data_IF_538197625312
#
_entry.id   IF_538197625312
#
_cell.length_a   1.000
_cell.length_b   1.000
_cell.length_c   1.000
_cell.angle_alpha   90.00
_cell.angle_beta   90.00
_cell.angle_gamma   90.00
#
_symmetry.space_group_name_H-M   'P 1'
#
loop_
_entity.id
_entity.type
_entity.pdbx_description
1 polymer ?
#
# COMPACT_ATOMS: atom_id res chain seq x y z
N UNK A 1 -9.14 11.97 24.11
CA UNK A 1 -9.57 13.19 22.59
C UNK A 1 -10.03 12.27 21.59
N UNK A 2 -11.30 12.52 21.18
CA UNK A 2 -12.29 11.99 20.19
C UNK A 2 -11.43 12.10 18.85
N UNK A 3 -11.31 10.76 18.35
CA UNK A 3 -10.58 10.87 16.69
C UNK A 3 -11.34 11.26 15.71
N UNK A 4 -11.35 12.07 15.22
CA UNK A 4 -12.02 12.52 13.90
C UNK A 4 -12.11 11.54 12.85
N UNK A 5 -13.13 11.42 12.36
CA UNK A 5 -13.62 10.70 10.90
C UNK A 5 -12.89 10.68 10.24
N UNK A 6 -11.87 11.69 9.56
CA UNK A 6 -11.10 11.85 8.64
C UNK A 6 -9.84 11.20 9.18
N UNK A 7 -9.89 10.97 10.67
CA UNK A 7 -7.96 10.39 10.91
C UNK A 7 -8.60 9.60 10.64
N UNK A 8 -9.33 8.53 11.29
CA UNK A 8 -9.60 7.18 11.05
C UNK A 8 -9.63 6.79 9.31
N UNK A 9 -10.13 7.57 8.11
CA UNK A 9 -10.03 7.90 7.18
C UNK A 9 -8.07 7.41 6.55
N UNK A 10 -7.63 8.03 7.36
CA UNK A 10 -6.38 8.39 6.84
C UNK A 10 -5.52 7.20 7.54
N UNK A 11 -5.51 6.95 9.08
CA UNK A 11 -5.35 5.62 9.03
C UNK A 11 -5.08 4.29 8.22
N UNK A 12 -7.03 3.99 7.77
CA UNK A 12 -6.84 3.03 6.80
C UNK A 12 -6.50 3.26 6.16
N UNK A 13 -6.11 4.17 4.81
CA UNK A 13 -5.66 4.22 3.87
C UNK A 13 -3.71 4.18 3.90
N UNK A 14 -3.26 4.92 4.52
CA UNK A 14 -1.96 3.79 5.35
C UNK A 14 -2.05 2.72 5.40
N UNK A 15 -2.49 2.12 5.93
CA UNK A 15 -2.47 0.40 6.69
C UNK A 15 -2.74 -0.40 5.49
N UNK A 16 -4.02 0.39 4.43
CA UNK A 16 -3.68 -0.76 3.60
C UNK A 16 -2.72 -0.23 1.88
N UNK A 17 -2.08 0.84 2.36
CA UNK A 17 -0.81 0.99 1.31
C UNK A 17 -0.31 0.60 2.04
N UNK A 18 0.47 -0.05 3.81
CA UNK A 18 1.51 -0.32 3.98
C UNK A 18 1.39 -2.39 3.83
N UNK A 19 0.38 -2.99 3.35
CA UNK A 19 -0.01 -3.96 3.42
C UNK A 19 0.81 -4.31 1.64
N UNK A 20 0.34 -3.42 1.61
CA UNK A 20 0.34 -3.91 -0.35
C UNK A 20 1.91 -3.16 -0.51
N UNK A 21 2.44 -2.89 0.25
CA UNK A 21 3.88 -1.78 -0.22
C UNK A 21 5.22 -2.74 0.10
N UNK A 22 4.56 -3.88 1.39
CA UNK A 22 5.91 -5.01 1.89
C UNK A 22 5.16 -5.85 0.86
N UNK A 23 3.84 -6.78 0.16
CA UNK A 23 4.65 -7.24 -0.45
C UNK A 23 4.45 -7.04 -1.78
N UNK A 24 4.56 -6.14 -2.30
CA UNK A 24 5.64 -5.78 -3.28
C UNK A 24 7.20 -5.51 -3.04
N UNK A 25 7.58 -5.28 -2.14
CA UNK A 25 9.05 -4.88 -2.01
C UNK A 25 9.30 -6.81 -1.64
N UNK A 26 9.02 -7.94 -0.75
CA UNK A 26 8.71 -9.08 -0.86
C UNK A 26 9.08 -9.69 -2.41
N UNK A 27 8.30 -9.01 -3.69
CA UNK A 27 7.96 -9.50 -5.00
C UNK A 27 8.87 -9.17 -5.52
N UNK A 28 9.28 -8.14 -5.41
CA UNK A 28 10.50 -7.47 -5.92
C UNK A 28 12.03 -7.48 -5.99
N UNK A 29 12.15 -8.20 -4.82
CA UNK A 29 13.13 -8.73 -3.65
C UNK A 29 13.00 -10.25 -4.81
N UNK A 30 12.53 -10.96 -5.05
CA UNK A 30 12.17 -12.39 -5.68
C UNK A 30 12.83 -12.28 -7.04
N UNK A 31 11.92 -11.36 -7.54
CA UNK A 31 11.64 -11.75 -9.15
C UNK A 31 12.24 -10.30 -9.58
N UNK A 32 13.61 -9.92 -9.42
CA UNK A 32 14.18 -8.67 -10.44
C UNK A 32 13.71 -8.18 -11.08
N UNK A 33 13.02 -8.66 -12.36
CA UNK A 33 12.21 -8.59 -12.85
C UNK A 33 11.12 -6.97 -12.73
N UNK A 34 10.60 -7.41 -11.17
CA UNK A 34 9.54 -6.54 -11.55
C UNK A 34 10.26 -5.20 -10.67
N UNK A 35 11.42 -4.85 -10.77
CA UNK A 35 11.92 -3.88 -9.58
C UNK A 35 12.87 -2.93 -11.24
N UNK A 36 12.48 -3.17 -12.65
CA UNK A 36 12.76 -2.97 -13.59
C UNK A 36 11.92 -1.72 -14.06
N UNK A 37 11.81 -0.33 -13.84
CA UNK A 37 10.91 0.74 -14.71
C UNK A 37 10.43 0.22 -16.15
N UNK A 38 10.33 -1.07 -16.41
CA UNK A 38 9.82 -1.27 -17.89
C UNK A 38 8.37 -1.52 -17.96
N UNK A 39 7.78 -0.72 -18.80
CA UNK A 39 6.02 -0.71 -19.08
C UNK A 39 5.48 -2.66 -19.03
N UNK A 40 5.83 -2.75 -17.88
CA UNK A 40 5.05 -4.17 -17.55
C UNK A 40 3.63 -4.30 -17.79
N UNK A 41 3.87 -5.73 -18.67
CA UNK A 41 2.23 -5.87 -19.77
C UNK A 41 1.84 -6.65 -18.64
N UNK A 42 0.38 -6.64 -18.42
CA UNK A 42 -0.05 -7.74 -17.33
C UNK A 42 0.32 -9.11 -16.93
N UNK A 43 1.14 -9.59 -18.44
CA UNK A 43 1.59 -11.24 -18.50
C UNK A 43 2.76 -11.74 -17.20
N UNK A 44 3.88 -10.27 -16.81
CA UNK A 44 4.40 -10.34 -16.08
C UNK A 44 3.97 -10.93 -14.69
N UNK A 45 3.04 -9.80 -14.09
CA UNK A 45 2.43 -10.16 -13.12
C UNK A 45 1.70 -11.25 -12.74
N UNK A 46 1.32 -11.60 -13.71
CA UNK A 46 0.42 -13.10 -13.60
C UNK A 46 1.60 -14.45 -13.50
N UNK A 47 2.86 -14.51 -14.34
CA UNK A 47 3.89 -15.19 -14.67
C UNK A 47 4.37 -15.26 -13.18
N UNK A 48 4.74 -13.79 -12.36
CA UNK A 48 5.44 -13.93 -10.95
C UNK A 48 4.72 -14.44 -10.36
N UNK A 49 3.55 -14.48 -9.79
CA UNK A 49 2.26 -14.86 -8.83
C UNK A 49 2.14 -16.42 -9.04
N UNK A 50 2.04 -16.70 -10.19
CA UNK A 50 1.95 -18.78 -10.39
C UNK A 50 3.14 -19.20 -9.86
N UNK A 51 4.61 -18.02 -10.32
CA UNK A 51 6.13 -18.82 -9.88
C UNK A 51 6.18 -18.85 -8.19
N UNK A 52 5.54 -17.62 -7.39
CA UNK A 52 5.56 -17.58 -6.38
C UNK A 52 5.02 -18.29 -5.98
N UNK A 53 3.34 -18.50 -6.00
CA UNK A 53 2.76 -19.58 -5.27
C UNK A 53 3.03 -20.92 -5.37
N UNK A 54 3.49 -21.58 -6.58
CA UNK A 54 4.58 -22.89 -6.57
C UNK A 54 5.28 -23.23 -5.74
N UNK A 55 6.73 -22.07 -5.65
CA UNK A 55 7.43 -22.22 -4.80
C UNK A 55 7.17 -22.00 -3.01
N UNK A 56 5.83 -21.33 -2.44
CA UNK A 56 5.15 -21.35 -1.62
C UNK A 56 4.60 -22.53 -1.28
N UNK A 57 4.13 -23.44 -1.96
CA UNK A 57 3.55 -24.84 -2.12
C UNK A 57 4.84 -26.13 -1.94
N UNK A 58 6.39 -25.59 -2.72
CA UNK A 58 7.24 -26.28 -2.09
C UNK A 58 8.08 -26.02 -0.97
N UNK A 59 7.51 -25.23 -0.02
CA UNK A 59 8.39 -24.89 1.00
C UNK A 59 9.66 -24.04 0.79
N UNK A 60 9.78 -23.36 -0.33
CA UNK A 60 11.21 -23.05 -1.01
C UNK A 60 11.19 -21.89 0.06
N UNK A 61 12.28 -21.62 0.79
CA UNK A 61 12.72 -20.95 1.71
C UNK A 61 12.55 -19.82 1.19
N UNK A 62 11.96 -18.11 1.40
CA UNK A 62 12.40 -17.18 1.55
C UNK A 62 14.16 -16.34 1.74
N UNK A 63 14.24 -16.18 0.69
CA UNK A 63 15.92 -15.95 1.59
C UNK A 63 15.85 -15.00 2.36
N UNK A 64 17.08 -14.91 3.10
CA UNK A 64 16.98 -14.02 4.95
C UNK A 64 17.18 -12.75 4.15
N UNK A 65 18.09 -12.13 3.14
CA UNK A 65 17.85 -10.78 3.25
C UNK A 65 16.72 -9.97 2.85
N UNK A 66 15.11 -10.57 3.13
CA UNK A 66 14.25 -10.00 3.15
C UNK A 66 13.48 -9.57 3.93
N UNK A 67 14.04 -9.27 4.93
CA UNK A 67 13.37 -8.47 6.62
C UNK A 67 14.29 -7.45 5.93
N UNK A 68 12.92 -6.27 5.68
CA UNK A 68 12.92 -5.24 5.84
C UNK A 68 13.29 -4.59 7.15
N UNK A 69 14.74 -3.87 6.93
CA UNK A 69 14.87 -2.56 7.98
C UNK A 69 14.00 -1.85 7.11
N UNK A 70 12.71 -1.28 7.79
CA UNK A 70 11.73 -0.13 7.17
C UNK A 70 12.65 0.60 7.51
N UNK A 71 13.23 1.47 6.35
CA UNK A 71 13.79 2.95 6.24
C UNK A 71 12.23 3.63 6.68
N UNK A 72 11.92 4.31 7.87
CA UNK A 72 11.45 5.32 7.90
C UNK A 72 11.59 6.66 7.02
N UNK A 73 10.11 6.57 5.99
CA UNK A 73 9.36 6.68 5.21
C UNK A 73 9.31 8.15 6.39
N UNK A 74 10.03 9.21 6.78
CA UNK A 74 9.54 10.24 7.06
C UNK A 74 8.07 10.63 6.13
N UNK A 75 7.09 10.56 7.37
CA UNK A 75 6.04 11.21 6.04
C UNK A 75 6.19 12.73 6.13
N UNK A 76 6.21 13.39 4.90
CA UNK A 76 6.30 14.73 4.61
C UNK A 76 4.78 15.22 5.45
N UNK A 77 4.87 16.10 6.41
CA UNK A 77 3.75 17.08 6.84
C UNK A 77 2.46 16.52 6.02
N UNK A 78 1.32 16.34 6.09
CA UNK A 78 0.15 16.67 5.76
C UNK A 78 0.06 18.34 5.19
N UNK A 79 0.27 18.89 3.61
CA UNK A 79 0.22 20.07 3.76
C UNK A 79 -1.31 20.50 3.24
N UNK A 80 -1.80 21.11 4.61
CA UNK A 80 -2.83 21.13 4.88
C UNK A 80 -3.41 23.17 3.78
N UNK A 81 -3.83 22.67 2.37
CA UNK A 81 -3.93 23.39 1.68
C UNK A 81 -5.24 24.06 1.97
N UNK A 82 -5.63 25.51 1.89
CA UNK A 82 -6.91 26.13 2.27
C UNK A 82 -7.66 25.55 1.22
N UNK A 83 -8.40 24.54 0.75
CA UNK A 83 -8.98 24.11 -0.22
C UNK A 83 -10.52 24.78 0.32
N UNK A 84 -10.79 25.87 -0.85
CA UNK A 84 -12.64 25.83 -1.02
C UNK A 84 -12.39 25.75 -2.45
N UNK A 85 -12.60 24.20 -2.38
CA UNK A 85 -12.82 23.42 -3.81
C UNK A 85 -14.00 23.03 -3.77
N UNK A 86 -15.86 22.93 -4.39
CA UNK A 86 -16.91 21.95 -3.79
C UNK A 86 -16.64 20.33 -3.83
N UNK A 87 -15.89 19.94 -4.27
CA UNK A 87 -15.50 18.61 -4.38
C UNK A 87 -14.59 17.99 -2.81
N UNK A 88 -14.07 18.72 -2.13
CA UNK A 88 -13.76 18.58 -0.90
C UNK A 88 -14.69 18.33 0.06
N UNK A 89 -15.74 19.14 0.10
CA UNK A 89 -17.23 18.98 0.80
C UNK A 89 -18.29 17.64 0.82
N UNK A 90 -17.83 17.08 -0.54
CA UNK A 90 -18.51 15.83 -1.07
C UNK A 90 -17.19 14.58 -0.59
N UNK A 91 -16.04 14.31 -0.61
CA UNK A 91 -15.48 13.67 -0.21
C UNK A 91 -15.54 13.60 1.13
N UNK A 92 -15.31 14.84 1.87
CA UNK A 92 -15.34 14.71 3.39
C UNK A 92 -17.16 14.34 4.20
N UNK A 93 -17.92 14.63 3.26
CA UNK A 93 -19.22 14.14 3.64
C UNK A 93 -19.89 12.66 3.86
N UNK A 94 -18.87 11.77 2.80
CA UNK A 94 -18.80 10.76 2.32
C UNK A 94 -17.87 9.70 3.58
N UNK A 95 -16.50 10.37 3.90
CA UNK A 95 -15.73 9.69 4.72
C UNK A 95 -16.56 9.97 6.35
N UNK A 96 -17.48 11.50 6.69
CA UNK A 96 -17.94 11.17 7.59
C UNK A 96 -19.10 10.04 7.68
N UNK A 97 -20.21 10.26 6.76
CA UNK A 97 -20.95 9.13 6.55
C UNK A 97 -20.74 7.43 6.81
N UNK A 98 -19.71 7.40 6.01
CA UNK A 98 -19.02 6.11 6.19
C UNK A 98 -18.51 5.43 8.06
N UNK A 99 -17.38 6.55 8.17
CA UNK A 99 -16.85 6.34 9.42
C UNK A 99 -17.66 6.82 11.03
N UNK A 100 -18.54 7.05 10.84
CA UNK A 100 -19.61 7.87 11.97
C UNK A 100 -20.43 6.47 12.31
N UNK A 101 -20.60 5.26 10.89
CA UNK A 101 -21.12 4.21 11.44
C UNK A 101 -20.02 3.03 11.87
N UNK A 102 -19.04 3.35 12.06
CA UNK A 102 -17.73 2.24 12.70
C UNK A 102 -17.55 2.46 13.60
#
# INVERSE_FOLDING_TARGET
MQKTCTYSYNESIIRIRNVVKRQYGVWKRRFPILKIDLLFKFKQFTATAVIHNMALKENEMIPEDWVEREKEENHEPIQEFPDYHPSHTIRQNIINEYFARL
#
